data_IF_266830558263
#
_entry.id   IF_266830558263
#
_cell.length_a   1.000
_cell.length_b   1.000
_cell.length_c   1.000
_cell.angle_alpha   90.00
_cell.angle_beta   90.00
_cell.angle_gamma   90.00
#
_symmetry.space_group_name_H-M   'P 1'
#
loop_
_entity.id
_entity.type
_entity.pdbx_description
1 polymer ?
#
# COMPACT_ATOMS: atom_id res chain seq x y z
N UNK A 1 -17.13 16.09 5.23
CA UNK A 1 -17.80 17.37 6.02
C UNK A 1 -17.41 18.06 6.77
N UNK A 2 -16.53 17.50 7.60
CA UNK A 2 -15.97 18.54 8.46
C UNK A 2 -14.91 19.54 7.34
N UNK A 3 -14.61 20.80 7.90
CA UNK A 3 -13.57 21.47 7.37
C UNK A 3 -13.21 21.90 8.51
N UNK A 4 -12.90 21.21 9.36
CA UNK A 4 -11.79 21.21 10.44
C UNK A 4 -10.43 20.82 10.45
N UNK A 5 -9.32 20.96 10.71
CA UNK A 5 -7.93 19.86 10.64
C UNK A 5 -8.21 18.79 11.72
N UNK A 6 -9.38 18.88 12.37
CA UNK A 6 -9.36 17.74 13.01
C UNK A 6 -9.99 16.58 12.45
N UNK A 7 -9.84 16.60 11.72
CA UNK A 7 -10.30 15.68 10.24
C UNK A 7 -9.16 15.39 9.52
N UNK A 8 -8.77 16.07 9.11
CA UNK A 8 -7.12 15.64 8.63
C UNK A 8 -6.67 14.96 9.33
N UNK A 9 -6.09 15.87 10.63
CA UNK A 9 -5.34 14.65 11.73
C UNK A 9 -6.37 13.54 11.87
N UNK A 10 -7.18 13.29 11.91
CA UNK A 10 -7.62 10.91 12.15
C UNK A 10 -7.12 10.98 11.10
N UNK A 11 -7.65 10.97 9.89
CA UNK A 11 -6.65 10.57 8.84
C UNK A 11 -5.54 10.15 8.89
N UNK A 12 -4.82 10.96 9.11
CA UNK A 12 -3.16 10.80 9.26
C UNK A 12 -2.94 9.93 10.57
N UNK A 13 -3.30 10.19 11.46
CA UNK A 13 -3.47 9.02 12.67
C UNK A 13 -3.92 7.99 12.64
N UNK A 14 -5.15 7.33 11.90
CA UNK A 14 -5.17 6.51 11.25
C UNK A 14 -4.48 5.51 10.59
N UNK A 15 -4.14 6.05 9.39
CA UNK A 15 -2.73 6.09 8.74
C UNK A 15 -1.39 5.23 8.92
N UNK A 16 -1.38 6.19 10.96
CA UNK A 16 0.03 5.98 11.21
C UNK A 16 -0.19 4.81 12.09
N UNK A 17 -1.84 4.58 12.28
CA UNK A 17 -2.02 3.06 13.47
C UNK A 17 -2.11 2.18 12.34
N UNK A 18 -2.14 2.05 11.00
CA UNK A 18 -1.93 0.84 9.85
C UNK A 18 -0.87 0.83 9.86
N UNK A 19 0.14 1.23 9.87
CA UNK A 19 1.53 1.40 9.54
C UNK A 19 2.39 0.60 11.01
N UNK A 20 1.98 0.76 12.04
CA UNK A 20 1.97 0.19 13.39
C UNK A 20 1.37 -0.78 13.43
N UNK A 21 0.77 -1.28 13.10
CA UNK A 21 -0.43 -2.76 13.56
C UNK A 21 0.73 -3.74 12.26
N UNK A 22 1.37 -2.88 11.37
CA UNK A 22 2.32 -3.67 10.38
C UNK A 22 3.84 -3.79 11.09
N UNK A 23 3.83 -3.56 11.80
CA UNK A 23 5.14 -3.41 12.13
C UNK A 23 6.01 -2.40 11.60
N UNK A 24 5.48 -1.40 11.14
CA UNK A 24 6.36 -0.37 10.18
C UNK A 24 6.30 0.63 11.43
N UNK A 25 6.68 1.08 12.50
CA UNK A 25 6.88 2.40 13.50
C UNK A 25 7.50 3.13 12.56
N UNK A 26 8.78 3.10 11.68
CA UNK A 26 9.67 4.09 11.48
C UNK A 26 9.01 4.75 10.81
N UNK A 27 7.98 4.42 9.85
CA UNK A 27 7.64 5.22 8.64
C UNK A 27 6.80 7.09 9.33
N UNK A 28 7.35 8.14 8.32
CA UNK A 28 7.22 9.12 8.89
C UNK A 28 5.75 9.60 7.91
N UNK A 29 5.48 11.02 8.03
CA UNK A 29 4.63 11.92 7.35
C UNK A 29 5.06 13.11 6.93
N UNK A 30 5.09 13.34 5.51
CA UNK A 30 5.22 14.69 5.33
C UNK A 30 4.18 15.73 4.73
N UNK A 31 4.14 16.91 5.34
CA UNK A 31 2.47 17.70 5.27
C UNK A 31 3.18 18.93 4.58
N UNK A 32 2.55 19.52 3.70
CA UNK A 32 1.94 20.17 3.48
C UNK A 32 0.50 21.12 2.97
N UNK A 33 0.69 22.07 2.57
CA UNK A 33 -0.54 22.97 2.47
C UNK A 33 0.06 23.88 0.93
N UNK A 34 -1.04 23.09 0.08
CA UNK A 34 -1.07 23.31 -1.57
C UNK A 34 -1.46 24.29 -1.86
N UNK A 35 -1.83 25.43 -1.20
CA UNK A 35 -1.86 26.98 -1.10
C UNK A 35 -0.52 27.76 -0.82
N UNK A 36 -0.13 27.38 -0.20
CA UNK A 36 1.16 28.01 0.04
C UNK A 36 1.88 27.78 -1.48
N UNK A 37 2.15 26.55 -2.04
CA UNK A 37 2.49 26.60 -3.36
C UNK A 37 2.04 27.14 -4.38
N UNK A 38 0.82 27.40 -4.50
CA UNK A 38 -0.03 28.03 -5.08
C UNK A 38 0.30 29.47 -5.30
N UNK A 39 0.64 30.46 -3.91
CA UNK A 39 0.68 31.27 -3.44
C UNK A 39 2.33 31.85 -4.16
N UNK A 40 3.24 30.86 -4.07
CA UNK A 40 4.54 31.00 -4.69
C UNK A 40 4.44 31.30 -5.88
N UNK A 41 3.69 29.80 -6.54
CA UNK A 41 4.04 30.11 -7.60
C UNK A 41 3.29 31.65 -8.47
N UNK A 42 1.83 32.20 -7.63
CA UNK A 42 1.69 33.65 -8.11
C UNK A 42 2.56 34.47 -7.93
N UNK A 43 3.41 34.44 -6.70
CA UNK A 43 4.55 35.30 -6.82
C UNK A 43 5.35 35.40 -7.74
N UNK A 44 5.83 34.19 -8.41
CA UNK A 44 6.68 33.96 -9.39
C UNK A 44 5.94 34.74 -10.72
N UNK A 45 4.90 35.47 -10.96
CA UNK A 45 4.30 35.74 -11.87
C UNK A 45 3.84 34.80 -12.52
N UNK A 46 3.66 33.59 -12.36
CA UNK A 46 3.00 32.51 -13.17
C UNK A 46 1.28 32.70 -13.26
N UNK A 47 0.83 33.27 -14.39
CA UNK A 47 -0.25 33.89 -14.73
C UNK A 47 -1.01 33.12 -15.16
N UNK A 48 -0.87 31.59 -15.27
CA UNK A 48 -2.27 30.90 -15.91
C UNK A 48 -1.95 29.30 -15.13
N UNK A 49 -3.54 29.04 -14.98
CA UNK A 49 -3.72 27.69 -14.20
C UNK A 49 -2.48 26.95 -14.81
N UNK A 50 -2.34 26.82 -16.46
CA UNK A 50 -1.10 25.46 -17.09
C UNK A 50 0.03 25.85 -16.28
N UNK A 51 0.85 27.13 -16.06
CA UNK A 51 1.81 27.51 -15.70
C UNK A 51 1.85 27.14 -14.09
N UNK A 52 0.82 27.42 -13.15
CA UNK A 52 1.07 27.09 -12.02
C UNK A 52 0.97 25.91 -11.72
N UNK A 53 -0.03 24.79 -12.79
CA UNK A 53 0.11 22.98 -12.76
C UNK A 53 1.56 22.42 -12.90
N UNK A 54 2.38 23.22 -14.23
CA UNK A 54 3.52 22.82 -14.53
C UNK A 54 4.02 23.49 -13.83
N UNK A 55 4.61 24.20 -12.68
CA UNK A 55 5.20 24.44 -11.22
C UNK A 55 5.28 23.44 -10.19
N UNK A 56 4.42 23.06 -10.02
CA UNK A 56 3.52 22.12 -8.79
C UNK A 56 3.92 20.97 -9.25
N UNK A 57 3.68 20.42 -10.92
CA UNK A 57 4.65 19.41 -11.22
C UNK A 57 5.88 18.62 -11.66
N UNK A 58 6.94 20.15 -11.32
CA UNK A 58 8.31 20.37 -11.25
C UNK A 58 8.68 19.85 -10.10
N UNK A 59 8.05 20.59 -9.06
CA UNK A 59 8.32 20.60 -7.58
C UNK A 59 7.62 19.02 -7.10
N UNK A 60 6.76 18.22 -7.62
CA UNK A 60 6.53 17.05 -7.20
C UNK A 60 7.82 16.29 -7.55
N UNK A 61 8.48 16.77 -8.38
CA UNK A 61 9.72 15.39 -8.80
C UNK A 61 10.57 15.31 -7.93
N UNK A 62 10.95 16.52 -7.59
CA UNK A 62 11.93 16.74 -6.23
C UNK A 62 12.82 15.45 -5.65
N UNK A 63 11.87 14.45 -4.93
CA UNK A 63 12.49 13.10 -4.46
C UNK A 63 12.56 12.36 -5.78
N UNK A 64 11.63 11.88 -6.42
CA UNK A 64 11.79 11.32 -7.90
C UNK A 64 12.63 11.66 -8.42
N UNK A 65 12.99 12.40 -9.12
CA UNK A 65 14.32 13.09 -10.10
C UNK A 65 15.06 13.63 -9.70
N UNK A 66 15.38 14.18 -8.63
CA UNK A 66 16.14 14.80 -7.93
C UNK A 66 16.69 16.17 -8.18
N UNK A 67 17.25 17.32 -7.36
CA UNK A 67 17.17 18.56 -7.67
C UNK A 67 17.28 19.46 -9.41
N UNK A 68 18.47 18.40 -9.91
CA UNK A 68 18.50 19.27 -11.46
C UNK A 68 17.67 18.81 -12.24
N UNK A 69 16.66 17.96 -12.07
CA UNK A 69 15.58 18.39 -12.68
C UNK A 69 14.49 19.15 -12.95
N UNK A 70 14.16 19.74 -11.02
CA UNK A 70 13.90 20.63 -11.11
C UNK A 70 14.32 22.12 -11.84
N UNK A 71 15.48 21.80 -11.06
CA UNK A 71 16.33 23.42 -11.56
C UNK A 71 16.23 23.62 -12.81
N UNK A 72 16.07 22.88 -13.51
CA UNK A 72 15.87 22.54 -15.11
C UNK A 72 14.05 23.58 -15.49
N UNK A 73 13.48 22.46 -15.28
CA UNK A 73 12.26 22.61 -15.62
C UNK A 73 11.32 24.04 -14.94
N UNK A 74 12.27 24.77 -13.80
CA UNK A 74 11.69 25.80 -13.22
C UNK A 74 12.34 26.65 -14.25
N UNK A 75 13.61 27.03 -14.77
CA UNK A 75 14.13 27.51 -15.64
C UNK A 75 13.60 27.60 -16.79
N UNK A 76 13.05 26.38 -17.64
CA UNK A 76 12.21 26.81 -18.39
C UNK A 76 10.93 27.13 -18.28
N UNK A 77 10.30 27.82 -17.16
CA UNK A 77 9.10 28.24 -16.82
C UNK A 77 9.38 29.97 -16.69
N UNK A 78 10.78 30.07 -16.70
CA UNK A 78 11.52 31.50 -16.80
C UNK A 78 11.36 31.83 -15.69
N UNK A 79 11.49 31.28 -14.54
CA UNK A 79 12.22 31.30 -12.54
C UNK A 79 13.30 31.68 -13.10
N UNK A 80 13.60 33.14 -12.79
CA UNK A 80 15.14 33.54 -12.40
C UNK A 80 15.79 32.81 -11.23
N UNK A 81 15.19 33.44 -10.19
CA UNK A 81 15.56 32.80 -8.79
C UNK A 81 15.22 31.22 -8.54
N UNK A 82 15.71 30.24 -9.35
CA UNK A 82 15.87 29.18 -9.03
C UNK A 82 16.18 28.07 -7.81
N UNK A 83 17.15 28.76 -7.13
CA UNK A 83 18.00 28.60 -5.95
C UNK A 83 17.26 29.20 -5.03
N UNK A 84 16.70 30.24 -5.06
CA UNK A 84 16.25 30.32 -3.31
C UNK A 84 14.92 29.38 -3.81
N UNK A 85 14.47 29.13 -4.80
CA UNK A 85 12.96 27.91 -4.43
C UNK A 85 13.40 26.64 -3.89
N UNK A 86 14.79 26.35 -4.68
CA UNK A 86 15.17 24.97 -4.33
C UNK A 86 15.45 24.97 -2.76
N UNK A 87 16.10 25.90 -2.74
CA UNK A 87 16.22 26.29 -0.85
C UNK A 87 14.98 26.07 0.05
N UNK A 88 14.38 27.06 -0.22
CA UNK A 88 12.85 26.56 0.28
C UNK A 88 12.37 25.64 0.32
N UNK A 89 12.50 24.81 -0.67
CA UNK A 89 11.93 23.28 -0.28
C UNK A 89 12.28 22.24 -0.19
N UNK A 90 13.71 22.60 0.20
CA UNK A 90 14.42 21.34 0.54
C UNK A 90 15.25 21.72 2.10
N UNK A 91 14.61 22.85 2.54
CA UNK A 91 15.60 23.25 3.93
C UNK A 91 14.13 23.67 5.25
N UNK A 92 12.96 23.30 4.57
CA UNK A 92 12.25 23.77 5.53
C UNK A 92 12.54 22.46 6.86
N UNK A 93 13.00 22.85 7.98
CA UNK A 93 13.59 22.37 9.20
C UNK A 93 12.24 22.38 10.08
N UNK A 94 12.78 21.61 11.26
CA UNK A 94 11.67 21.52 12.23
C UNK A 94 11.90 23.16 13.38
N UNK A 95 13.09 23.92 13.00
CA UNK A 95 13.30 24.97 13.97
C UNK A 95 13.21 26.16 13.29
N UNK A 96 12.53 26.37 11.79
CA UNK A 96 12.81 27.04 11.05
C UNK A 96 11.74 27.03 9.80
N UNK A 97 10.93 27.51 9.31
CA UNK A 97 9.80 27.15 8.90
C UNK A 97 10.04 28.11 7.21
N UNK A 98 10.87 29.07 7.62
CA UNK A 98 10.83 30.30 6.58
C UNK A 98 12.33 30.38 6.37
N UNK A 99 13.17 29.73 6.03
CA UNK A 99 14.91 29.55 6.05
C UNK A 99 14.94 30.99 5.11
N UNK A 100 14.14 30.82 4.01
CA UNK A 100 14.50 31.93 2.91
C UNK A 100 13.81 33.36 2.88
N UNK A 101 13.12 33.99 3.65
CA UNK A 101 11.85 34.63 3.90
C UNK A 101 10.70 34.89 3.17
N UNK A 102 10.44 33.43 2.57
CA UNK A 102 9.84 33.77 1.63
C UNK A 102 8.29 33.45 1.34
N UNK A 103 7.93 32.75 2.79
CA UNK A 103 6.33 32.76 3.41
C UNK A 103 6.20 34.51 3.89
N UNK A 104 6.94 35.20 4.39
CA UNK A 104 6.59 35.93 4.79
C UNK A 104 6.14 37.29 3.37
N UNK A 105 7.06 37.22 2.27
CA UNK A 105 6.91 37.80 1.20
C UNK A 105 5.57 37.20 0.39
N UNK A 106 4.97 35.80 0.52
CA UNK A 106 3.84 35.50 -0.13
C UNK A 106 2.98 35.54 0.45
N UNK A 107 2.71 35.87 2.33
CA UNK A 107 1.62 36.26 2.72
C UNK A 107 0.67 35.05 3.18
N UNK A 108 1.28 34.04 3.45
CA UNK A 108 0.65 32.72 3.98
C UNK A 108 0.91 32.27 5.09
N UNK A 109 1.16 33.57 6.26
CA UNK A 109 1.33 32.86 7.30
C UNK A 109 0.40 31.76 8.18
N UNK A 110 -0.80 32.34 7.82
CA UNK A 110 -2.16 31.87 8.73
C UNK A 110 -2.26 30.01 7.81
N UNK A 111 -1.60 29.55 6.98
CA UNK A 111 -1.29 28.75 6.47
C UNK A 111 -0.76 27.57 7.14
N UNK A 112 0.69 28.33 7.52
CA UNK A 112 1.96 27.34 7.82
C UNK A 112 1.24 27.10 9.59
N UNK A 113 0.67 28.67 10.03
CA UNK A 113 -0.30 28.34 11.70
C UNK A 113 -1.20 26.96 11.31
N UNK A 114 -1.92 26.56 10.24
CA UNK A 114 -2.91 25.72 10.19
C UNK A 114 -2.03 24.23 10.41
N UNK A 115 -0.68 24.16 9.24
CA UNK A 115 0.29 23.13 9.40
C UNK A 115 0.75 23.14 11.38
N UNK A 116 0.80 23.80 11.67
CA UNK A 116 1.82 23.50 13.09
C UNK A 116 0.98 23.16 13.98
N UNK A 117 -0.59 23.72 13.86
CA UNK A 117 -1.76 22.93 14.52
C UNK A 117 -1.97 22.20 14.46
N UNK A 118 -1.94 21.43 13.15
CA UNK A 118 -2.02 20.04 12.61
C UNK A 118 -1.09 19.19 13.50
N UNK A 119 0.22 19.25 13.15
CA UNK A 119 1.15 18.83 13.92
C UNK A 119 1.07 18.58 15.42
N UNK A 120 0.27 19.93 16.31
CA UNK A 120 0.30 19.76 17.82
C UNK A 120 -0.79 19.25 18.12
N UNK A 121 -1.93 19.15 16.90
CA UNK A 121 -3.27 17.91 17.28
C UNK A 121 -2.47 16.30 17.07
N UNK A 122 -1.35 15.93 16.18
CA UNK A 122 -0.61 14.73 15.92
C UNK A 122 -0.13 14.29 17.13
N UNK A 123 0.21 15.23 17.69
CA UNK A 123 1.45 15.27 18.58
C UNK A 123 0.64 15.35 20.18
N UNK A 124 -0.28 16.21 20.32
CA UNK A 124 -0.10 16.40 21.74
C UNK A 124 -1.56 15.67 22.36
N UNK A 125 -2.25 14.92 20.75
CA UNK A 125 -4.07 14.52 21.03
C UNK A 125 -3.66 13.24 20.70
N UNK A 126 -2.91 12.52 19.51
CA UNK A 126 -2.71 11.55 19.25
C UNK A 126 -1.43 10.90 19.48
N UNK A 127 -0.64 10.99 20.19
CA UNK A 127 0.71 10.72 20.93
C UNK A 127 1.36 10.01 19.57
N UNK A 128 1.37 11.26 18.38
CA UNK A 128 2.44 10.63 17.49
C UNK A 128 3.59 11.19 17.73
N UNK A 129 4.82 10.70 17.91
CA UNK A 129 6.23 10.92 17.77
C UNK A 129 6.31 11.88 17.20
N UNK A 130 6.90 13.64 17.66
CA UNK A 130 7.15 14.75 16.74
C UNK A 130 7.87 14.44 15.73
N UNK A 131 9.09 13.52 15.62
CA UNK A 131 10.17 13.48 14.74
C UNK A 131 8.98 12.46 13.54
N UNK A 132 8.47 11.69 13.81
CA UNK A 132 7.75 11.81 12.63
C UNK A 132 7.17 12.15 11.79
N UNK A 133 6.60 13.58 11.37
CA UNK A 133 6.10 14.76 11.00
C UNK A 133 6.53 15.50 10.67
N UNK A 134 6.95 15.59 9.92
CA UNK A 134 7.52 16.80 8.80
C UNK A 134 6.69 17.66 7.95
N UNK A 135 6.90 19.26 8.32
CA UNK A 135 6.09 20.05 7.03
C UNK A 135 7.61 20.35 6.02
N UNK A 136 7.02 19.60 4.80
CA UNK A 136 7.77 19.69 4.05
C UNK A 136 7.28 20.52 2.34
N UNK A 137 7.69 21.60 2.11
CA UNK A 137 7.00 22.56 1.05
C UNK A 137 6.96 21.55 -0.50
N UNK A 138 8.14 20.76 -0.45
CA UNK A 138 8.42 20.09 -2.09
C UNK A 138 7.04 18.85 -1.94
N UNK A 139 6.37 18.47 -0.84
CA UNK A 139 5.33 18.20 -1.37
C UNK A 139 3.66 18.54 -1.75
N UNK A 140 3.66 18.28 -2.92
CA UNK A 140 2.23 19.27 -3.86
C UNK A 140 1.42 18.30 -4.76
N UNK A 141 1.70 16.55 -4.57
CA UNK A 141 0.63 16.06 -5.40
C UNK A 141 0.26 16.56 -6.36
N UNK A 142 0.85 15.76 -7.76
CA UNK A 142 0.25 15.53 -8.91
C UNK A 142 -1.34 15.93 -9.29
N UNK A 143 -1.96 15.18 -8.77
CA UNK A 143 -3.48 15.69 -8.79
C UNK A 143 -4.19 16.70 -8.33
N UNK A 144 -4.94 17.33 -9.43
CA UNK A 144 -5.14 18.49 -9.18
C UNK A 144 -6.50 19.40 -8.46
N UNK A 145 -7.09 18.04 -7.70
CA UNK A 145 -7.95 18.51 -7.29
C UNK A 145 -8.19 18.80 -5.50
N UNK A 146 -6.89 18.52 -5.23
CA UNK A 146 -6.70 19.38 -3.75
C UNK A 146 -6.50 20.40 -3.35
N UNK A 147 -7.13 21.18 -2.28
CA UNK A 147 -7.65 22.40 -2.08
C UNK A 147 -7.14 23.07 -1.14
N UNK A 148 -6.45 22.02 -0.50
CA UNK A 148 -5.77 22.32 0.95
C UNK A 148 -4.31 21.37 1.69
N UNK A 149 -4.01 20.75 2.68
CA UNK A 149 -3.60 19.94 3.15
C UNK A 149 -3.34 19.24 2.61
N UNK A 150 -1.75 18.66 1.63
CA UNK A 150 -1.58 17.64 1.68
C UNK A 150 -0.52 16.54 1.98
N UNK A 151 -0.31 15.64 2.38
CA UNK A 151 0.00 14.73 2.74
C UNK A 151 0.64 13.41 2.21
N UNK A 152 1.88 12.66 2.40
CA UNK A 152 2.49 11.56 2.00
C UNK A 152 3.72 10.83 2.65
N UNK A 153 3.08 9.38 3.12
CA UNK A 153 3.50 8.44 3.69
C UNK A 153 4.80 7.99 3.05
N UNK A 154 5.78 7.88 4.04
CA UNK A 154 7.30 7.74 3.42
C UNK A 154 8.24 6.72 4.19
N UNK A 155 9.12 5.80 3.99
CA UNK A 155 10.18 5.19 4.66
C UNK A 155 11.47 5.97 4.04
N UNK A 156 12.14 6.68 5.29
CA UNK A 156 13.21 7.25 4.65
C UNK A 156 14.37 5.99 4.00
N UNK A 157 14.80 5.24 4.24
CA UNK A 157 15.53 4.13 3.53
C UNK A 157 15.69 3.83 2.63
N UNK A 158 14.12 3.73 2.19
CA UNK A 158 13.75 3.31 0.75
C UNK A 158 12.72 4.08 0.23
N UNK A 159 13.25 5.20 -0.24
CA UNK A 159 12.33 6.50 -0.92
C UNK A 159 12.25 6.16 -2.30
N UNK A 160 13.10 5.20 -3.24
CA UNK A 160 13.29 4.78 -4.45
C UNK A 160 11.68 3.93 -4.34
N UNK A 161 10.77 3.58 -3.33
CA UNK A 161 9.34 3.11 -3.39
C UNK A 161 8.40 4.28 -3.70
N UNK A 162 8.90 5.42 -3.64
CA UNK A 162 7.82 6.72 -3.57
C UNK A 162 7.07 6.64 -2.24
N UNK A 163 5.87 7.34 -2.16
CA UNK A 163 4.96 7.24 -0.84
C UNK A 163 3.88 6.29 -1.03
N UNK A 164 4.34 5.20 -0.08
CA UNK A 164 3.47 4.24 0.84
C UNK A 164 2.03 4.58 0.83
N UNK A 165 1.61 5.55 1.67
CA UNK A 165 0.51 6.16 1.33
C UNK A 165 0.14 7.66 1.29
N UNK A 166 -0.57 8.22 0.91
CA UNK A 166 -0.64 9.55 0.83
C UNK A 166 -2.41 10.17 0.75
N UNK A 167 -2.86 11.24 1.10
CA UNK A 167 -3.72 12.21 0.79
C UNK A 167 -3.95 13.65 0.72
N UNK A 168 -5.12 13.94 1.48
CA UNK A 168 -5.31 15.60 1.64
C UNK A 168 -6.29 16.00 1.29
N UNK A 169 -6.96 17.35 1.67
CA UNK A 169 -8.27 17.76 1.83
C UNK A 169 -8.73 18.64 0.18
N UNK A 170 -9.99 17.94 -0.13
CA UNK A 170 -10.19 18.30 -1.32
C UNK A 170 -11.95 18.95 -1.67
N UNK A 171 -12.10 19.69 -0.85
CA UNK A 171 -13.24 20.69 -0.39
C UNK A 171 -14.19 20.37 -1.34
N UNK A 172 -13.61 20.97 -2.85
CA UNK A 172 -14.32 21.17 -4.24
C UNK A 172 -14.78 19.79 -5.04
N UNK A 173 -14.73 18.68 -4.93
CA UNK A 173 -14.59 17.62 -5.61
C UNK A 173 -15.48 17.00 -5.58
N UNK A 174 -16.50 16.80 -4.27
CA UNK A 174 -18.02 16.50 -4.14
C UNK A 174 -18.87 17.41 -5.33
N UNK A 175 -18.81 18.86 -5.06
CA UNK A 175 -19.24 19.91 -5.86
C UNK A 175 -19.09 19.47 -7.49
N UNK A 176 -17.93 19.39 -7.67
CA UNK A 176 -17.56 19.40 -8.66
C UNK A 176 -18.27 18.03 -9.89
N UNK A 177 -18.14 16.86 -8.77
CA UNK A 177 -18.91 16.14 -9.30
C UNK A 177 -20.62 15.81 -9.15
N UNK A 178 -21.37 17.02 -9.07
CA UNK A 178 -22.42 17.08 -8.99
C UNK A 178 -22.95 16.91 -8.05
N UNK A 179 -22.25 16.98 -6.70
CA UNK A 179 -22.90 16.93 -5.29
C UNK A 179 -23.21 18.23 -4.78
N UNK A 180 -23.47 18.02 -3.05
CA UNK A 180 -23.54 19.47 -2.68
C UNK A 180 -22.04 19.75 -2.76
N UNK A 181 -21.78 20.94 -1.97
CA UNK A 181 -21.23 21.46 -1.29
C UNK A 181 -20.50 20.97 -0.03
N UNK A 182 -19.49 20.26 -0.17
CA UNK A 182 -19.02 19.51 1.30
C UNK A 182 -17.85 19.11 1.53
N UNK A 183 -16.89 19.47 2.29
CA UNK A 183 -15.68 19.47 2.59
C UNK A 183 -15.18 18.23 2.82
N UNK A 184 -14.10 17.86 2.34
CA UNK A 184 -13.54 15.85 2.28
C UNK A 184 -12.07 15.93 1.92
N UNK A 185 -11.65 15.21 3.43
CA UNK A 185 -10.08 14.51 3.48
C UNK A 185 -10.32 13.29 3.22
N UNK A 186 -9.43 12.89 3.27
CA UNK A 186 -9.09 11.03 2.79
C UNK A 186 -7.32 10.88 2.14
N UNK A 187 -7.60 9.41 2.21
CA UNK A 187 -6.07 9.11 1.94
C UNK A 187 -5.85 7.44 1.15
N UNK A 188 -5.39 7.20 0.61
CA UNK A 188 -5.04 6.11 -0.39
C UNK A 188 -3.86 5.68 0.02
N UNK A 189 -3.78 3.83 0.00
CA UNK A 189 -2.61 3.44 0.39
C UNK A 189 -2.24 2.37 -0.71
N UNK A 190 -1.10 2.53 -0.92
CA UNK A 190 0.02 1.38 -1.97
C UNK A 190 0.32 0.22 -1.57
N UNK A 191 -0.66 -0.28 -1.55
CA UNK A 191 -0.32 -1.83 -1.07
C UNK A 191 0.40 -2.50 -1.77
N UNK A 192 0.14 -2.45 -3.04
CA UNK A 192 2.15 -3.04 -3.59
C UNK A 192 3.24 -2.75 -3.26
N UNK A 193 3.21 -1.47 -3.17
CA UNK A 193 4.74 -0.53 -2.27
C UNK A 193 4.95 -0.78 -0.56
N UNK A 194 3.77 -1.26 -0.09
CA UNK A 194 3.69 -1.58 1.48
C UNK A 194 4.67 -3.04 1.58
N UNK A 195 3.69 -4.40 0.90
CA UNK A 195 4.16 -5.02 0.85
C UNK A 195 5.60 -5.33 0.03
N UNK A 196 6.18 -4.50 -0.52
CA UNK A 196 7.64 -4.94 -1.12
C UNK A 196 8.14 -4.21 -0.03
N UNK A 197 7.87 -3.25 0.57
CA UNK A 197 8.78 -2.43 1.68
C UNK A 197 8.96 -3.58 2.85
N UNK A 198 8.10 -4.31 3.55
CA UNK A 198 7.92 -5.56 4.33
C UNK A 198 8.60 -6.47 3.46
N UNK A 199 8.84 -6.97 2.32
CA UNK A 199 9.93 -7.87 1.84
C UNK A 199 11.41 -7.41 2.35
N UNK A 200 11.55 -5.96 1.54
CA UNK A 200 13.05 -5.01 1.73
C UNK A 200 13.69 -5.57 2.92
N UNK A 201 12.65 -4.91 4.02
CA UNK A 201 13.09 -4.95 5.70
C UNK A 201 13.58 -6.30 6.26
N UNK A 202 13.08 -7.40 5.55
CA UNK A 202 13.12 -8.69 5.69
C UNK A 202 12.22 -9.16 7.01
N UNK A 203 11.13 -8.39 7.34
CA UNK A 203 10.25 -8.06 8.80
C UNK A 203 9.27 -8.79 8.10
N UNK A 204 9.55 -10.47 8.59
CA UNK A 204 8.60 -11.37 8.15
C UNK A 204 8.63 -11.62 6.29
N UNK A 205 9.35 -12.51 6.21
CA UNK A 205 8.57 -13.70 4.99
C UNK A 205 7.32 -13.59 5.23
N UNK A 206 6.79 -12.93 4.71
CA UNK A 206 5.11 -13.09 3.98
C UNK A 206 5.48 -14.19 3.70
N UNK A 207 5.41 -15.78 3.94
CA UNK A 207 5.34 -16.78 3.36
C UNK A 207 3.98 -16.72 2.71
N UNK A 208 3.43 -16.30 1.85
CA UNK A 208 2.05 -15.92 1.37
C UNK A 208 1.30 -17.30 2.25
N UNK A 209 0.63 -17.75 2.77
CA UNK A 209 0.10 -19.40 3.04
C UNK A 209 -0.12 -19.57 1.38
N UNK A 210 0.13 -20.53 0.87
CA UNK A 210 0.10 -21.59 -0.81
C UNK A 210 -1.49 -20.65 -0.68
N UNK A 211 -1.78 -20.50 -2.27
CA UNK A 211 -3.15 -20.00 -2.61
C UNK A 211 -4.01 -21.45 -2.52
N UNK A 212 -3.35 -22.25 -1.92
CA UNK A 212 -4.52 -23.68 -1.64
C UNK A 212 -3.61 -24.62 -0.79
N UNK A 213 -4.21 -25.39 0.24
CA UNK A 213 -3.52 -26.20 0.93
C UNK A 213 -3.61 -27.53 0.28
N UNK A 214 -4.12 -27.98 -0.70
CA UNK A 214 -4.90 -29.54 -1.02
C UNK A 214 -4.55 -29.07 -2.53
N UNK A 215 -3.64 -29.94 -3.10
CA UNK A 215 -4.38 -30.22 -4.94
C UNK A 215 -5.06 -31.51 -4.96
N UNK A 216 -5.64 -31.74 -5.19
CA UNK A 216 -6.99 -33.10 -5.22
C UNK A 216 -6.65 -33.29 -6.94
N UNK A 217 -6.81 -34.86 -7.20
CA UNK A 217 -6.06 -34.93 -8.57
C UNK A 217 -6.16 -36.14 -8.81
N UNK A 218 -6.55 -37.42 -10.35
CA UNK A 218 -6.88 -38.39 -10.69
C UNK A 218 -5.59 -38.73 -11.81
N UNK A 219 -5.31 -39.96 -11.73
CA UNK A 219 -4.50 -40.35 -13.22
C UNK A 219 -5.18 -40.94 -14.41
N UNK A 220 -6.47 -41.08 -14.30
CA UNK A 220 -7.89 -41.66 -14.51
C UNK A 220 -9.24 -40.22 -14.98
N UNK A 221 -9.38 -39.79 -16.08
CA UNK A 221 -9.95 -39.21 -16.53
C UNK A 221 -11.46 -39.34 -16.15
N UNK A 222 -11.92 -40.56 -16.11
CA UNK A 222 -13.15 -40.94 -15.52
C UNK A 222 -13.57 -40.62 -14.16
N UNK A 223 -12.70 -40.04 -13.48
CA UNK A 223 -12.71 -39.97 -11.98
C UNK A 223 -12.75 -38.33 -11.54
N UNK A 224 -13.15 -37.70 -12.82
CA UNK A 224 -12.88 -36.14 -12.72
C UNK A 224 -14.24 -35.39 -11.84
N UNK A 225 -15.23 -35.93 -11.92
CA UNK A 225 -16.33 -35.80 -11.11
C UNK A 225 -16.08 -36.22 -9.60
N UNK A 226 -15.78 -37.32 -9.26
CA UNK A 226 -15.12 -37.48 -7.90
C UNK A 226 -13.86 -36.36 -7.83
N UNK A 227 -13.43 -36.40 -8.19
CA UNK A 227 -11.85 -34.85 -8.02
C UNK A 227 -12.78 -33.68 -7.75
N UNK A 228 -13.69 -33.33 -8.07
CA UNK A 228 -14.47 -32.01 -8.22
C UNK A 228 -15.50 -32.13 -6.55
N UNK A 229 -15.72 -33.06 -6.68
CA UNK A 229 -16.92 -33.52 -5.55
C UNK A 229 -15.79 -33.20 -3.87
N UNK A 230 -15.22 -33.87 -4.36
CA UNK A 230 -14.22 -34.10 -3.21
C UNK A 230 -13.47 -32.63 -2.99
N UNK A 231 -12.75 -31.88 -3.74
CA UNK A 231 -12.70 -30.81 -3.75
C UNK A 231 -13.70 -29.67 -3.05
N UNK A 232 -14.59 -29.62 -3.33
CA UNK A 232 -16.43 -29.10 -3.14
C UNK A 232 -16.24 -29.38 -1.69
N UNK A 233 -15.95 -30.57 -1.44
CA UNK A 233 -15.94 -31.01 0.14
C UNK A 233 -14.97 -30.75 0.99
N UNK A 234 -13.66 -30.50 0.58
CA UNK A 234 -12.80 -29.64 1.48
C UNK A 234 -13.02 -28.16 1.70
N UNK A 235 -13.64 -27.85 0.18
CA UNK A 235 -14.05 -26.18 0.64
C UNK A 235 -15.22 -26.01 1.41
N UNK A 236 -16.27 -26.53 1.48
CA UNK A 236 -17.04 -26.39 2.57
C UNK A 236 -16.58 -27.01 3.95
N UNK A 237 -15.58 -27.31 3.80
CA UNK A 237 -15.01 -27.49 5.56
C UNK A 237 -14.18 -26.33 5.50
N UNK A 238 -13.55 -25.34 4.78
CA UNK A 238 -12.69 -24.08 4.80
C UNK A 238 -11.46 -24.58 4.33
N UNK A 239 -11.53 -25.56 3.98
CA UNK A 239 -9.79 -26.06 3.48
C UNK A 239 -9.56 -25.20 2.19
N UNK A 240 -9.02 -24.20 1.58
CA UNK A 240 -8.41 -24.12 0.46
C UNK A 240 -7.84 -25.05 -0.48
N UNK A 241 -8.81 -25.20 -1.37
CA UNK A 241 -8.12 -26.90 -2.51
C UNK A 241 -8.17 -26.34 -3.79
N UNK A 242 -7.45 -27.02 -4.84
CA UNK A 242 -7.46 -27.11 -6.05
C UNK A 242 -7.62 -28.63 -6.75
N UNK A 243 -8.42 -28.13 -8.06
CA UNK A 243 -8.42 -29.31 -8.84
C UNK A 243 -7.36 -28.77 -10.40
N UNK A 244 -6.95 -30.01 -11.01
CA UNK A 244 -6.11 -29.83 -12.23
C UNK A 244 -7.20 -29.88 -13.35
N UNK A 245 -7.90 -28.42 -13.30
CA UNK A 245 -8.23 -28.28 -15.05
C UNK A 245 -7.63 -28.87 -16.47
N UNK A 246 -6.52 -29.00 -16.64
CA UNK A 246 -5.48 -28.99 -17.78
C UNK A 246 -5.36 -30.22 -17.79
N UNK A 247 -6.34 -31.30 -16.73
CA UNK A 247 -5.68 -32.82 -17.33
C UNK A 247 -4.64 -33.08 -17.44
N UNK A 248 -3.31 -32.61 -16.46
CA UNK A 248 -1.64 -33.33 -16.67
C UNK A 248 -1.72 -34.37 -15.81
N UNK A 249 -1.20 -34.65 -16.54
CA UNK A 249 -0.57 -35.74 -15.59
C UNK A 249 0.37 -35.65 -14.54
N UNK A 250 -0.25 -37.19 -13.54
CA UNK A 250 0.22 -36.79 -11.89
C UNK A 250 1.45 -36.75 -11.70
N UNK A 251 2.69 -36.51 -12.39
CA UNK A 251 4.11 -36.33 -12.32
C UNK A 251 4.14 -35.25 -12.34
N UNK A 252 3.60 -34.27 -13.44
CA UNK A 252 3.61 -32.57 -13.34
C UNK A 252 2.73 -31.91 -12.50
N UNK A 253 1.36 -33.05 -11.82
CA UNK A 253 0.64 -31.98 -10.57
C UNK A 253 1.69 -32.04 -9.67
N UNK A 254 2.60 -33.42 -9.44
CA UNK A 254 3.54 -33.32 -8.07
C UNK A 254 4.66 -31.90 -8.50
N UNK A 255 5.01 -31.95 -9.14
CA UNK A 255 5.85 -30.60 -9.57
C UNK A 255 5.37 -29.52 -9.35
N UNK A 256 4.27 -29.54 -9.50
CA UNK A 256 3.37 -28.01 -9.82
C UNK A 256 2.99 -27.80 -8.31
N UNK A 257 2.89 -28.49 -7.54
CA UNK A 257 2.46 -28.45 -6.10
C UNK A 257 3.30 -28.51 -5.27
N UNK A 258 4.53 -28.80 -5.73
CA UNK A 258 5.82 -28.62 -4.73
C UNK A 258 6.40 -26.64 -5.31
N UNK A 259 6.47 -26.42 -6.93
CA UNK A 259 6.02 -25.17 -6.93
C UNK A 259 5.13 -24.12 -6.59
N UNK A 260 3.96 -24.60 -5.71
CA UNK A 260 3.02 -23.79 -5.53
C UNK A 260 3.03 -24.08 -4.07
N UNK A 261 4.14 -24.49 -3.35
CA UNK A 261 4.26 -24.52 -1.87
C UNK A 261 3.16 -25.31 -1.64
N UNK A 262 1.98 -26.49 -2.12
CA UNK A 262 0.51 -26.85 -1.60
C UNK A 262 1.25 -28.04 -1.11
N UNK A 263 0.89 -28.17 0.39
CA UNK A 263 1.84 -29.15 1.68
C UNK A 263 1.01 -30.42 1.18
N UNK A 264 0.08 -30.43 0.91
CA UNK A 264 -0.85 -31.95 0.77
C UNK A 264 -1.27 -32.12 -0.85
N UNK A 265 -1.36 -33.33 -0.99
CA UNK A 265 -1.96 -33.90 -2.17
C UNK A 265 -3.07 -34.72 -2.16
N UNK A 266 -4.10 -35.16 -2.71
CA UNK A 266 -4.88 -36.51 -2.63
C UNK A 266 -5.22 -36.88 -3.84
N UNK A 267 -5.10 -37.90 -4.07
CA UNK A 267 -5.12 -39.03 -5.24
C UNK A 267 -6.47 -40.15 -5.41
N UNK A 268 -6.99 -39.88 -6.19
CA UNK A 268 -8.04 -40.77 -6.68
C UNK A 268 -7.23 -41.78 -7.58
N UNK A 269 -6.89 -43.31 -7.03
CA UNK A 269 -6.43 -44.09 -8.05
C UNK A 269 -7.62 -45.38 -7.75
N UNK A 270 -7.60 -45.91 -9.46
CA UNK A 270 -8.58 -46.96 -9.28
C UNK A 270 -8.54 -47.93 -8.49
N UNK A 271 -7.53 -48.23 -8.25
CA UNK A 271 -7.25 -49.21 -7.38
C UNK A 271 -7.84 -49.38 -5.41
N UNK A 272 -7.64 -47.75 -5.38
CA UNK A 272 -7.78 -47.36 -4.01
C UNK A 272 -9.04 -46.99 -3.92
N UNK A 273 -9.77 -46.67 -4.81
CA UNK A 273 -11.31 -46.39 -5.30
C UNK A 273 -12.16 -47.26 -5.00
N UNK A 274 -11.99 -48.81 -5.82
CA UNK A 274 -12.48 -49.92 -5.88
C UNK A 274 -12.78 -50.66 -3.84
N UNK A 275 -12.10 -49.69 -3.40
CA UNK A 275 -11.80 -50.16 -1.65
C UNK A 275 -12.27 -48.88 -1.02
N UNK A 276 -12.83 -48.34 -1.51
CA UNK A 276 -13.31 -46.54 -0.69
C UNK A 276 -12.06 -45.44 -0.07
N UNK A 277 -11.01 -45.80 -0.92
CA UNK A 277 -10.18 -45.15 -0.29
C UNK A 277 -9.49 -44.01 -1.36
N UNK A 278 -8.73 -43.12 -0.98
CA UNK A 278 -7.69 -42.33 -1.12
C UNK A 278 -6.29 -42.51 -0.75
N UNK A 279 -5.41 -42.27 -1.99
CA UNK A 279 -3.88 -41.70 -1.43
C UNK A 279 -4.28 -40.36 -0.92
N UNK A 280 -3.52 -40.11 0.43
CA UNK A 280 -3.01 -38.83 0.87
C UNK A 280 -1.55 -38.66 0.94
N UNK A 281 -0.96 -38.05 0.35
CA UNK A 281 0.51 -37.09 0.52
C UNK A 281 0.53 -35.96 1.21
N UNK A 282 1.70 -36.15 1.97
CA UNK A 282 2.50 -35.22 2.36
C UNK A 282 3.77 -34.47 1.75
N UNK A 283 3.45 -33.69 0.96
CA UNK A 283 4.53 -33.07 0.27
C UNK A 283 5.51 -32.48 1.14
N UNK A 284 5.51 -32.02 2.24
CA UNK A 284 6.44 -31.84 3.38
C UNK A 284 7.18 -32.96 3.69
N UNK A 285 6.92 -33.91 4.37
CA UNK A 285 7.37 -34.36 4.74
C UNK A 285 7.64 -35.91 3.89
N UNK A 286 7.39 -35.63 2.62
CA UNK A 286 7.44 -36.90 1.86
C UNK A 286 6.96 -38.44 1.97
N UNK A 287 5.57 -38.11 2.72
CA UNK A 287 5.12 -39.45 3.12
C UNK A 287 3.54 -39.60 2.10
N UNK A 288 3.13 -40.65 2.24
CA UNK A 288 2.11 -41.67 1.61
C UNK A 288 1.26 -42.75 2.06
N UNK A 289 0.12 -42.48 2.45
CA UNK A 289 -0.23 -43.47 2.56
C UNK A 289 -2.35 -43.48 2.24
N UNK A 290 -2.50 -45.04 2.32
CA UNK A 290 -4.31 -45.02 2.07
C UNK A 290 -5.50 -44.54 3.61
N UNK A 291 -6.30 -43.49 2.93
CA UNK A 291 -6.82 -43.26 3.73
C UNK A 291 -8.62 -43.50 3.05
N UNK A 292 -9.89 -43.82 4.40
CA UNK A 292 -11.05 -44.09 3.92
C UNK A 292 -11.44 -43.03 3.45
N UNK A 293 -12.40 -42.85 2.66
CA UNK A 293 -12.49 -41.41 1.72
C UNK A 293 -13.78 -40.85 2.96
N UNK A 294 -14.38 -41.79 3.78
CA UNK A 294 -15.05 -40.59 4.36
C UNK A 294 -14.46 -40.35 5.83
N UNK A 295 -13.10 -40.65 5.42
CA UNK A 295 -12.30 -39.67 6.70
C UNK A 295 -11.08 -38.87 6.49
N UNK A 296 -11.02 -38.18 4.78
CA UNK A 296 -9.97 -37.69 3.94
C UNK A 296 -10.06 -36.10 4.43
N UNK A 297 -11.28 -35.77 4.97
CA UNK A 297 -10.86 -34.46 5.46
C UNK A 297 -10.55 -33.94 6.63
N UNK A 298 -10.75 -34.89 7.66
CA UNK A 298 -10.51 -35.17 8.88
C UNK A 298 -9.00 -35.55 8.93
N UNK A 299 -8.21 -36.39 8.32
CA UNK A 299 -6.98 -36.33 8.05
C UNK A 299 -6.36 -35.38 7.55
N UNK A 300 -6.87 -34.26 6.29
CA UNK A 300 -6.27 -33.41 6.10
C UNK A 300 -6.18 -32.15 6.64
N UNK A 301 -7.17 -32.20 7.40
CA UNK A 301 -7.06 -31.11 8.83
C UNK A 301 -5.86 -31.76 9.67
N UNK A 302 -5.69 -32.83 10.00
CA UNK A 302 -4.99 -33.37 11.05
C UNK A 302 -3.70 -32.99 10.50
N UNK A 303 -3.33 -32.99 9.51
CA UNK A 303 -2.36 -32.81 8.77
C UNK A 303 -1.70 -30.91 8.94
N UNK A 304 -2.62 -30.40 8.15
CA UNK A 304 -2.67 -28.87 8.07
C UNK A 304 -2.48 -28.46 9.58
N UNK A 305 -2.88 -29.02 10.44
CA UNK A 305 -2.93 -27.97 11.69
C UNK A 305 -1.03 -28.92 11.77
N UNK A 306 -0.52 -30.26 12.14
CA UNK A 306 0.63 -30.25 12.45
C UNK A 306 1.75 -29.13 11.40
N UNK A 307 1.10 -28.77 10.28
CA UNK A 307 2.08 -27.92 9.64
C UNK A 307 2.11 -26.61 10.21
N UNK A 308 1.31 -26.33 10.33
CA UNK A 308 0.99 -24.83 11.03
C UNK A 308 0.28 -24.09 10.33
N UNK A 309 -1.11 -24.36 9.88
CA UNK A 309 -1.93 -24.10 8.97
C UNK A 309 -3.48 -23.63 9.30
N UNK A 310 -3.37 -24.35 10.79
CA UNK A 310 -4.65 -23.95 11.26
C UNK A 310 -4.26 -23.96 12.87
#
# INVERSE_FOLDING_TARGET
>A
GSPFIDADAEVIALTFRFFRELGLDHIKVKINDRSIMNALARYLRLDSNAKIERFLRAIDKYYKRGREVVERELRELGITDVQKILEFISSSTREDLDPTGLLSKIGVEDRVKVLENLLDVLVNAYGISREKVEIDYSIVRGIGYYTGLVFEFMDEEFLNLGSLAAGGRYDELIKLLGGVDTPATGMSIGIERVVELIRLRGEKSVTSPPNALVLIASPVEDFRYRVIELAEMMRNEGIPSIVDVMRRRLRVLIERADKLSIPVMVILGPKELEKGEVVLRDLKNRRQWCVPMENVVKEVKRILTQLGFY
#
